data_IF_685937235682
#
_entry.id   IF_685937235682
#
_cell.length_a   1.000
_cell.length_b   1.000
_cell.length_c   1.000
_cell.angle_alpha   90.00
_cell.angle_beta   90.00
_cell.angle_gamma   90.00
#
_symmetry.space_group_name_H-M   'P 1'
#
loop_
_entity.id
_entity.type
_entity.pdbx_description
1 polymer ?
#
# COMPACT_ATOMS: atom_id res chain seq x y z
N UNK A 1 -3.28 9.81 12.88
CA UNK A 1 -3.50 8.82 12.65
C UNK A 1 -5.29 8.95 13.61
N UNK A 2 -5.83 9.77 12.72
CA UNK A 2 -7.54 9.87 13.68
C UNK A 2 -8.31 9.79 12.45
N UNK A 3 -9.27 9.04 12.88
CA UNK A 3 -10.39 8.62 11.89
C UNK A 3 -11.80 9.00 12.19
N UNK A 4 -12.32 10.14 11.39
CA UNK A 4 -13.11 11.31 11.02
C UNK A 4 -14.14 10.69 10.00
N UNK A 5 -15.56 10.71 10.50
CA UNK A 5 -16.80 9.81 10.21
C UNK A 5 -17.24 11.08 9.63
N UNK A 6 -17.49 10.74 8.19
CA UNK A 6 -18.47 11.30 7.18
C UNK A 6 -18.69 11.00 6.73
N UNK A 7 -20.27 11.64 5.28
CA UNK A 7 -21.18 10.99 4.98
C UNK A 7 -20.53 10.79 3.21
N UNK A 8 -21.31 9.37 2.48
CA UNK A 8 -20.54 8.72 1.47
C UNK A 8 -21.38 9.58 0.17
N UNK A 9 -20.46 9.82 -0.63
CA UNK A 9 -20.75 11.19 -1.64
C UNK A 9 -21.42 10.54 -2.32
N UNK A 10 -22.87 11.27 -3.22
CA UNK A 10 -23.41 11.32 -3.86
C UNK A 10 -22.92 10.68 -5.02
N UNK A 11 -24.11 9.40 -5.34
CA UNK A 11 -23.55 8.55 -6.63
C UNK A 11 -22.03 8.20 -6.71
N UNK A 12 -21.72 7.73 -5.70
CA UNK A 12 -20.19 7.47 -5.81
C UNK A 12 -19.59 5.85 -6.52
N UNK A 13 -21.57 4.63 -6.35
CA UNK A 13 -21.11 3.69 -7.28
C UNK A 13 -21.21 3.69 -8.58
N UNK A 14 -22.12 5.12 -8.98
CA UNK A 14 -22.16 5.51 -10.58
C UNK A 14 -20.76 5.62 -10.70
N UNK A 15 -20.04 6.58 -10.71
CA UNK A 15 -18.71 6.79 -10.50
C UNK A 15 -17.88 5.92 -10.65
N UNK A 16 -17.47 4.81 -9.85
CA UNK A 16 -16.87 3.43 -9.55
C UNK A 16 -17.40 2.64 -10.77
N UNK A 17 -18.08 2.61 -11.07
CA UNK A 17 -18.31 1.68 -12.29
C UNK A 17 -18.58 2.52 -13.37
N UNK A 18 -18.27 3.84 -13.66
CA UNK A 18 -17.76 4.64 -14.74
C UNK A 18 -16.23 4.44 -15.03
N UNK A 19 -15.89 4.67 -13.97
CA UNK A 19 -14.09 4.47 -13.90
C UNK A 19 -13.33 3.43 -13.66
N UNK A 20 -14.46 2.50 -13.89
CA UNK A 20 -13.87 0.62 -14.36
C UNK A 20 -13.84 0.25 -12.82
N UNK A 21 -13.99 0.85 -11.43
CA UNK A 21 -14.29 0.24 -10.17
C UNK A 21 -14.96 -0.81 -10.07
N UNK A 22 -15.14 -1.69 -10.80
CA UNK A 22 -16.12 -2.77 -10.76
C UNK A 22 -15.84 -3.48 -9.42
N UNK A 23 -15.56 -3.45 -8.45
CA UNK A 23 -14.76 -4.63 -6.89
C UNK A 23 -15.34 -3.38 -5.77
N UNK A 24 -15.76 -2.46 -6.02
CA UNK A 24 -16.37 -1.51 -4.86
C UNK A 24 -17.06 -2.37 -4.04
N UNK A 25 -17.53 -3.41 -4.30
CA UNK A 25 -18.52 -4.01 -3.22
C UNK A 25 -18.59 -5.91 -3.91
N UNK A 26 -17.76 -6.53 -2.95
CA UNK A 26 -17.39 -8.26 -3.31
C UNK A 26 -18.66 -8.99 -2.17
N UNK A 27 -19.07 -9.82 -3.07
CA UNK A 27 -19.99 -10.80 -2.31
C UNK A 27 -21.20 -10.08 -1.66
N UNK A 28 -21.36 -8.91 -2.03
CA UNK A 28 -22.68 -8.28 -1.08
C UNK A 28 -22.22 -7.28 -0.20
N UNK A 29 -20.78 -7.49 0.09
CA UNK A 29 -20.24 -6.56 0.83
C UNK A 29 -18.98 -5.57 1.03
N UNK A 30 -19.38 -4.11 1.57
CA UNK A 30 -18.70 -2.89 0.81
C UNK A 30 -16.86 -3.34 1.24
N UNK A 31 -16.35 -3.20 -0.10
CA UNK A 31 -14.67 -3.47 -0.49
C UNK A 31 -14.18 -1.73 0.16
N UNK A 32 -15.21 -0.93 -0.93
CA UNK A 32 -14.50 0.51 -0.49
C UNK A 32 -15.64 1.05 0.09
N UNK A 33 -15.24 1.78 1.51
CA UNK A 33 -15.65 2.20 2.38
C UNK A 33 -15.94 4.15 2.23
N UNK A 34 -16.86 5.00 2.19
CA UNK A 34 -16.65 6.25 2.44
C UNK A 34 -17.45 7.13 3.62
N UNK A 35 -17.55 6.37 4.46
CA UNK A 35 -18.22 6.48 5.67
C UNK A 35 -16.95 7.02 6.53
N UNK A 36 -15.86 7.32 6.68
CA UNK A 36 -14.89 7.59 7.18
C UNK A 36 -13.86 7.85 6.20
N UNK A 37 -12.85 9.20 6.86
CA UNK A 37 -11.72 8.77 5.99
C UNK A 37 -10.40 8.71 7.82
N UNK A 38 -9.13 8.97 7.16
CA UNK A 38 -8.06 8.99 8.22
C UNK A 38 -7.18 10.30 8.33
N UNK A 39 -7.77 10.82 9.27
CA UNK A 39 -6.25 12.17 8.83
C UNK A 39 -5.01 11.62 9.91
N UNK A 40 -3.83 12.32 9.24
CA UNK A 40 -2.46 11.99 9.56
C UNK A 40 -1.99 13.51 9.64
N UNK A 41 -0.84 13.77 10.46
CA UNK A 41 -0.55 15.03 10.62
C UNK A 41 0.87 14.61 9.53
N UNK A 42 1.25 15.86 9.19
CA UNK A 42 2.72 15.74 8.31
C UNK A 42 3.72 15.55 9.09
N UNK A 43 4.17 15.18 10.37
CA UNK A 43 5.02 14.38 11.24
C UNK A 43 4.54 12.78 11.28
N UNK A 44 3.41 12.42 10.87
CA UNK A 44 3.21 11.05 10.81
C UNK A 44 3.58 10.81 9.43
N UNK A 45 3.51 11.44 8.59
CA UNK A 45 3.18 10.89 6.75
C UNK A 45 4.89 11.34 6.69
N UNK A 46 6.02 11.70 7.27
CA UNK A 46 7.08 11.40 7.15
C UNK A 46 8.01 10.79 7.67
N UNK A 47 7.59 10.34 8.80
CA UNK A 47 7.72 9.51 10.02
C UNK A 47 7.36 8.01 9.36
N UNK A 48 6.15 7.37 8.69
CA UNK A 48 5.98 6.49 7.68
C UNK A 48 6.75 6.51 6.60
N UNK A 49 7.12 7.86 5.96
CA UNK A 49 7.94 7.50 4.65
C UNK A 49 9.02 7.38 5.20
N UNK A 50 9.95 7.60 5.86
CA UNK A 50 11.65 7.24 6.58
C UNK A 50 10.94 5.34 6.93
N UNK A 51 10.03 5.12 7.82
CA UNK A 51 9.95 3.64 8.14
C UNK A 51 9.66 3.05 7.01
N UNK A 52 9.50 2.91 5.90
CA UNK A 52 9.09 2.50 4.81
C UNK A 52 10.15 1.98 3.93
N UNK A 53 10.83 3.11 4.18
CA UNK A 53 11.92 3.14 2.71
C UNK A 53 13.03 2.20 3.78
N UNK A 54 13.42 2.78 5.04
CA UNK A 54 13.96 1.60 6.04
C UNK A 54 13.89 -0.06 6.00
N UNK A 55 12.85 -0.63 6.21
CA UNK A 55 12.08 -1.38 5.93
C UNK A 55 11.94 -2.08 4.62
N UNK A 56 12.17 -1.54 3.45
CA UNK A 56 12.47 -1.61 2.41
C UNK A 56 13.81 -2.11 2.05
N UNK A 57 14.63 -1.42 2.26
CA UNK A 57 16.24 -1.93 2.73
C UNK A 57 16.58 -2.93 3.22
N UNK A 58 15.84 -3.33 4.59
CA UNK A 58 16.46 -4.60 5.03
C UNK A 58 15.66 -5.71 4.40
N UNK A 59 14.35 -5.60 3.61
CA UNK A 59 13.98 -6.41 2.77
C UNK A 59 14.93 -6.83 1.66
N UNK A 60 15.60 -5.99 1.40
CA UNK A 60 16.42 -6.03 -0.05
C UNK A 60 17.60 -7.11 0.85
N UNK A 61 18.17 -6.42 1.92
CA UNK A 61 19.19 -7.48 2.75
C UNK A 61 18.57 -8.86 2.66
N UNK A 62 17.87 -8.48 3.36
CA UNK A 62 17.42 -9.98 3.29
C UNK A 62 17.64 -11.03 1.79
N UNK A 63 17.32 -10.39 1.06
CA UNK A 63 17.31 -11.21 -0.72
C UNK A 63 18.68 -11.30 -0.63
N UNK A 64 19.43 -10.41 -0.49
CA UNK A 64 20.81 -10.45 -0.68
C UNK A 64 21.30 -11.87 0.23
N UNK A 65 21.14 -11.95 1.42
CA UNK A 65 21.65 -13.11 2.38
C UNK A 65 21.36 -14.36 1.46
N UNK A 66 19.51 -14.32 1.83
CA UNK A 66 19.29 -15.49 0.98
C UNK A 66 19.81 -16.43 -0.23
N UNK A 67 19.87 -15.10 -1.12
CA UNK A 67 20.00 -15.69 -2.55
C UNK A 67 21.40 -15.96 -2.65
N UNK A 68 22.66 -15.58 -1.22
CA UNK A 68 23.76 -16.66 -1.48
C UNK A 68 23.73 -17.97 -0.24
N UNK A 69 22.25 -18.60 -0.21
CA UNK A 69 22.67 -19.42 0.85
C UNK A 69 21.82 -20.62 0.30
N UNK A 70 22.39 -21.61 -0.40
CA UNK A 70 21.39 -22.73 -0.60
C UNK A 70 20.21 -23.13 0.71
N UNK A 71 20.90 -23.14 1.79
CA UNK A 71 20.18 -23.82 2.84
C UNK A 71 19.09 -22.56 3.41
N UNK A 72 19.04 -21.39 2.75
CA UNK A 72 18.41 -20.26 3.22
C UNK A 72 17.21 -20.53 2.03
N UNK A 73 17.91 -20.84 0.46
CA UNK A 73 16.85 -21.36 -0.33
C UNK A 73 16.22 -22.04 -0.34
N UNK A 74 16.34 -23.44 0.57
CA UNK A 74 15.58 -24.34 0.88
C UNK A 74 14.48 -24.18 1.86
N UNK A 75 15.21 -23.27 2.80
CA UNK A 75 14.14 -22.83 4.19
C UNK A 75 13.10 -21.78 3.66
N UNK A 76 13.20 -21.19 3.03
CA UNK A 76 12.11 -20.29 1.47
C UNK A 76 11.53 -21.39 0.90
N UNK A 77 11.67 -22.28 0.50
CA UNK A 77 11.23 -23.34 -0.34
C UNK A 77 11.17 -22.98 -1.73
N UNK A 78 12.10 -22.42 -2.22
CA UNK A 78 12.38 -21.92 -3.48
C UNK A 78 12.85 -23.37 -4.25
N UNK A 79 12.48 -23.80 -5.10
CA UNK A 79 12.49 -24.96 -6.40
C UNK A 79 13.88 -25.25 -6.27
N UNK A 80 14.56 -26.03 -6.30
CA UNK A 80 15.78 -26.31 -6.48
C UNK A 80 16.67 -25.96 -7.91
N UNK A 81 15.65 -26.27 -9.17
CA UNK A 81 16.26 -25.45 -10.68
C UNK A 81 15.52 -24.48 -11.03
N UNK A 82 15.30 -23.30 -9.85
CA UNK A 82 15.29 -22.11 -10.16
C UNK A 82 16.67 -21.25 -9.39
N UNK A 83 17.31 -21.92 -8.45
CA UNK A 83 18.21 -21.14 -7.47
C UNK A 83 19.33 -20.48 -8.49
N UNK A 84 19.88 -20.86 -9.47
CA UNK A 84 20.78 -19.83 -10.39
C UNK A 84 19.99 -18.93 -10.85
N UNK A 85 18.86 -18.99 -11.44
CA UNK A 85 17.66 -17.97 -12.46
C UNK A 85 17.82 -16.90 -10.91
N UNK A 86 17.02 -17.18 -9.91
CA UNK A 86 16.92 -16.29 -8.89
C UNK A 86 17.93 -15.31 -8.44
N UNK A 87 19.30 -16.11 -8.16
CA UNK A 87 20.67 -15.28 -7.96
C UNK A 87 20.69 -14.52 -9.16
N UNK A 88 20.94 -15.00 -10.41
CA UNK A 88 21.34 -14.19 -11.32
C UNK A 88 20.62 -12.37 -11.34
N UNK A 89 19.45 -13.19 -11.53
CA UNK A 89 18.23 -11.97 -11.41
C UNK A 89 18.65 -10.69 -10.17
N UNK A 90 19.00 -11.21 -9.31
CA UNK A 90 19.31 -10.22 -8.19
C UNK A 90 20.78 -9.29 -8.82
N UNK A 91 21.86 -10.41 -8.75
CA UNK A 91 23.40 -9.86 -9.18
C UNK A 91 22.96 -9.17 -10.27
N UNK A 92 22.68 -9.20 -11.17
CA UNK A 92 22.06 -8.45 -12.64
C UNK A 92 20.95 -7.15 -12.50
N UNK A 93 20.81 -7.03 -10.79
CA UNK A 93 19.74 -5.88 -10.57
C UNK A 93 18.76 -5.85 -11.21
N UNK A 94 17.96 -7.14 -11.88
CA UNK A 94 16.71 -6.43 -12.44
C UNK A 94 15.67 -5.85 -11.82
N UNK A 95 15.45 -4.73 -12.61
CA UNK A 95 14.24 -3.80 -11.76
C UNK A 95 12.89 -4.57 -11.13
N UNK A 96 12.86 -4.33 -10.12
CA UNK A 96 11.80 -4.33 -9.33
C UNK A 96 10.43 -2.80 -9.33
N UNK A 97 9.47 -2.86 -10.02
CA UNK A 97 8.52 -1.51 -9.99
C UNK A 97 8.23 -1.18 -8.43
N UNK A 98 7.48 -1.86 -8.22
CA UNK A 98 6.43 -1.34 -6.62
C UNK A 98 6.50 -2.65 -5.62
N UNK A 99 6.08 -2.20 -4.57
CA UNK A 99 5.81 -3.43 -3.51
C UNK A 99 4.95 -2.45 -2.54
N UNK A 100 4.03 -3.46 -1.94
CA UNK A 100 2.87 -3.18 -1.12
C UNK A 100 3.31 -3.64 0.40
N UNK A 101 3.63 -2.72 1.58
CA UNK A 101 4.08 -2.98 2.61
C UNK A 101 2.55 -2.87 3.91
N UNK A 102 2.32 -4.35 4.63
CA UNK A 102 1.15 -4.29 5.35
C UNK A 102 1.59 -3.94 6.83
N UNK A 103 1.46 -2.90 7.28
CA UNK A 103 1.90 -2.31 8.88
C UNK A 103 0.99 -2.03 9.93
N UNK A 104 1.53 -2.64 10.62
CA UNK A 104 0.64 -2.19 12.63
C UNK A 104 1.10 -1.24 12.68
N UNK A 105 0.22 -0.22 12.94
CA UNK A 105 0.76 1.75 13.35
C UNK A 105 -0.83 1.71 14.00
N UNK A 106 -0.90 2.54 15.25
CA UNK A 106 -1.98 3.27 15.74
C UNK A 106 -1.37 4.91 15.68
N UNK A 107 -0.63 5.20 15.31
CA UNK A 107 -0.20 6.69 15.03
C UNK A 107 0.56 7.17 15.74
N UNK A 108 1.02 6.28 16.94
CA UNK A 108 2.34 6.80 17.87
C UNK A 108 2.95 5.51 18.30
N UNK A 109 4.41 5.71 18.48
CA UNK A 109 5.39 4.70 18.87
C UNK A 109 5.66 4.10 17.46
N UNK A 110 6.53 2.83 17.76
CA UNK A 110 6.49 1.95 16.77
C UNK A 110 5.83 1.41 15.87
N UNK A 111 6.26 1.61 14.32
CA UNK A 111 5.21 0.73 13.33
C UNK A 111 5.74 -0.60 13.21
N UNK A 112 5.23 -1.45 13.14
CA UNK A 112 5.39 -2.82 13.07
C UNK A 112 5.01 -3.53 11.65
N UNK A 113 6.06 -4.37 10.55
CA UNK A 113 6.06 -4.49 9.35
C UNK A 113 5.33 -6.26 9.73
N UNK A 114 4.18 -6.39 8.77
CA UNK A 114 3.54 -7.52 8.63
C UNK A 114 3.87 -8.21 7.43
N UNK A 115 3.86 -8.00 6.55
CA UNK A 115 3.93 -7.94 5.43
C UNK A 115 4.73 -7.46 4.05
N UNK A 116 5.68 -7.60 2.97
CA UNK A 116 5.79 -6.96 2.37
C UNK A 116 5.68 -7.98 0.67
N UNK A 117 4.99 -7.55 0.30
CA UNK A 117 4.12 -8.05 -1.13
C UNK A 117 4.30 -7.10 -2.10
N UNK A 118 5.89 -8.09 -2.63
CA UNK A 118 6.98 -7.83 -3.62
C UNK A 118 6.87 -8.04 -4.90
N UNK A 119 6.05 -9.26 -5.40
CA UNK A 119 5.79 -9.97 -6.15
C UNK A 119 4.39 -9.39 -7.22
N UNK A 120 3.07 -9.80 -6.53
CA UNK A 120 1.93 -9.17 -6.97
C UNK A 120 1.37 -8.32 -6.38
N UNK A 121 1.55 -6.53 -5.85
CA UNK A 121 1.18 -5.50 -5.19
C UNK A 121 -0.12 -5.66 -6.19
N UNK A 122 -1.03 -5.20 -5.17
CA UNK A 122 -2.27 -4.63 -5.61
C UNK A 122 -3.09 -3.53 -4.82
N UNK A 123 -4.25 -2.75 -4.87
CA UNK A 123 -3.88 -1.24 -4.25
C UNK A 123 -4.44 0.06 -4.83
N UNK A 124 -2.94 -0.56 -6.07
CA UNK A 124 -2.68 0.91 -6.37
C UNK A 124 -4.03 1.93 -7.10
N UNK A 125 -4.65 1.03 -7.77
CA UNK A 125 -5.64 2.22 -8.21
C UNK A 125 -6.62 3.10 -7.71
N UNK A 126 -6.86 2.32 -6.21
CA UNK A 126 -7.29 2.67 -5.38
C UNK A 126 -6.98 3.57 -4.71
N UNK A 127 -6.05 3.29 -4.04
CA UNK A 127 -4.59 4.59 -3.51
C UNK A 127 -4.97 5.64 -4.34
N UNK A 128 -4.01 5.42 -5.59
CA UNK A 128 -3.79 6.23 -6.42
C UNK A 128 -5.21 7.27 -7.38
N UNK A 129 -5.91 6.75 -7.87
CA UNK A 129 -6.96 7.35 -8.55
C UNK A 129 -8.02 7.84 -7.57
N UNK A 130 -8.53 6.49 -7.24
CA UNK A 130 -10.17 6.59 -6.72
C UNK A 130 -10.04 7.20 -5.40
N UNK A 131 -9.09 7.10 -4.55
CA UNK A 131 -9.10 8.08 -3.36
C UNK A 131 -8.45 9.19 -3.48
N UNK A 132 -7.73 9.62 -4.76
CA UNK A 132 -7.71 11.12 -5.29
C UNK A 132 -8.73 11.62 -5.71
N UNK A 133 -9.95 10.67 -6.51
CA UNK A 133 -11.40 11.34 -6.96
C UNK A 133 -11.98 11.68 -5.52
N UNK A 134 -11.82 10.95 -4.76
CA UNK A 134 -12.29 11.05 -3.32
C UNK A 134 -11.92 12.68 -3.26
N UNK A 135 -10.64 12.75 -2.72
CA UNK A 135 -10.24 13.79 -1.91
C UNK A 135 -10.56 14.94 -2.92
N UNK A 136 -11.03 15.33 -3.77
CA UNK A 136 -11.08 16.32 -5.07
C UNK A 136 -12.55 16.17 -5.11
N UNK A 137 -13.45 15.71 -5.21
CA UNK A 137 -15.18 15.79 -4.96
C UNK A 137 -15.20 16.27 -3.73
N UNK A 138 -14.77 16.22 -2.78
CA UNK A 138 -15.16 16.29 -1.22
C UNK A 138 -14.71 17.93 -1.34
N UNK A 139 -13.40 17.94 -1.32
CA UNK A 139 -13.07 19.73 -1.64
C UNK A 139 -14.00 20.79 -2.16
N UNK A 140 -14.69 20.39 -3.29
CA UNK A 140 -15.41 20.96 -4.16
C UNK A 140 -17.06 20.74 -3.70
N UNK A 141 -17.18 19.93 -2.83
CA UNK A 141 -18.27 19.64 -2.22
C UNK A 141 -18.31 20.66 -0.71
N UNK A 142 -17.01 21.28 -0.11
CA UNK A 142 -16.73 21.77 0.90
C UNK A 142 -17.07 20.92 1.97
N UNK A 143 -17.19 19.51 2.01
CA UNK A 143 -16.98 18.41 3.11
C UNK A 143 -15.95 18.35 3.69
N UNK A 144 -14.67 18.64 3.07
CA UNK A 144 -13.04 19.02 4.00
C UNK A 144 -12.69 20.22 4.05
N UNK A 145 -11.63 20.58 5.15
CA UNK A 145 -10.86 22.00 5.18
C UNK A 145 -10.33 22.47 3.71
N UNK A 146 -10.07 23.30 3.55
CA UNK A 146 -9.27 23.93 2.01
C UNK A 146 -7.69 23.86 2.78
N UNK A 147 -7.37 23.19 1.61
CA UNK A 147 -5.83 22.74 1.29
C UNK A 147 -5.51 21.60 2.11
N UNK A 148 -6.79 20.24 2.30
CA UNK A 148 -6.19 18.93 2.14
C UNK A 148 -5.77 18.44 1.25
N UNK A 149 -4.95 17.43 1.46
CA UNK A 149 -4.31 16.78 0.63
C UNK A 149 -4.62 15.40 0.58
N UNK A 150 -3.87 14.32 0.00
CA UNK A 150 -4.36 12.61 -0.09
C UNK A 150 -3.43 11.89 1.40
N UNK A 151 -2.84 12.71 1.97
CA UNK A 151 -2.07 12.51 2.90
C UNK A 151 -2.43 12.98 4.33
N UNK A 152 -2.65 14.24 4.57
CA UNK A 152 -2.70 14.68 5.44
C UNK A 152 -4.67 16.08 5.45
#
# INVERSE_FOLDING_TARGET
MERIAISERPGWREKATEFGFRFHTMHGEPYWCEDAYYQFTLAQIEHLEEVTAELHQMCLQVVEKVVNSEALLAKFRIPKHTWDFVRDSWHQRQPSLYSRLDLAWDGKGDVKLLENNADTPTSLYEAAFFQWLWLEDQLNAGQLPAGSDQFN
#
